data_IF_097732066852
#
_entry.id   IF_097732066852
#
_cell.length_a   1.000
_cell.length_b   1.000
_cell.length_c   1.000
_cell.angle_alpha   90.00
_cell.angle_beta   90.00
_cell.angle_gamma   90.00
#
_symmetry.space_group_name_H-M   'P 1'
#
loop_
_entity.id
_entity.type
_entity.pdbx_description
1 polymer ?
#
# COMPACT_ATOMS: atom_id res chain seq x y z
N UNK A 1 -14.08 -41.91 37.02
CA UNK A 1 -14.70 -40.81 36.00
C UNK A 1 -13.78 -39.66 36.06
N UNK A 2 -14.07 -38.69 35.23
CA UNK A 2 -12.68 -37.68 34.68
C UNK A 2 -11.65 -37.80 33.74
N UNK A 3 -12.09 -37.77 32.37
CA UNK A 3 -10.95 -37.48 30.96
C UNK A 3 -11.24 -35.56 30.66
N UNK A 4 -10.31 -35.16 30.83
CA UNK A 4 -10.10 -34.19 30.28
C UNK A 4 -8.39 -34.11 30.11
N UNK A 5 -7.65 -34.87 28.89
CA UNK A 5 -7.04 -33.82 27.11
C UNK A 5 -6.20 -32.86 27.55
N UNK A 6 -5.24 -32.72 26.98
CA UNK A 6 -4.82 -31.61 26.50
C UNK A 6 -2.86 -31.09 27.22
N UNK A 7 -1.98 -31.95 26.99
CA UNK A 7 -0.65 -31.39 27.06
C UNK A 7 0.63 -32.61 26.45
N UNK A 8 0.35 -31.99 25.40
CA UNK A 8 1.50 -32.85 24.95
C UNK A 8 2.88 -31.47 25.25
N UNK A 9 4.32 -32.29 25.89
CA UNK A 9 5.27 -31.95 25.56
C UNK A 9 5.99 -31.73 24.28
N UNK A 10 6.80 -30.93 24.12
CA UNK A 10 7.46 -30.44 22.81
C UNK A 10 9.15 -31.22 22.84
N UNK A 11 8.89 -32.14 21.60
CA UNK A 11 10.87 -32.38 21.63
C UNK A 11 11.33 -31.45 19.96
N UNK A 12 12.64 -31.16 20.44
CA UNK A 12 13.30 -30.72 18.74
C UNK A 12 14.18 -31.77 19.64
N UNK A 13 15.13 -32.70 18.49
CA UNK A 13 16.30 -32.74 18.09
C UNK A 13 16.48 -32.46 16.56
N UNK A 14 17.36 -31.84 15.64
CA UNK A 14 17.41 -31.71 14.26
C UNK A 14 18.46 -33.16 14.10
N UNK A 15 19.68 -32.96 13.15
CA UNK A 15 19.52 -33.70 11.52
C UNK A 15 20.47 -34.77 10.73
N UNK A 16 20.12 -35.32 10.73
CA UNK A 16 20.59 -36.37 9.30
C UNK A 16 20.15 -37.50 8.51
N UNK A 17 20.43 -36.86 7.07
CA UNK A 17 21.27 -37.00 6.11
C UNK A 17 21.60 -38.30 5.31
N UNK A 18 21.91 -37.93 3.62
CA UNK A 18 22.10 -38.26 2.32
C UNK A 18 20.93 -39.70 1.96
N UNK A 19 21.03 -39.83 0.84
CA UNK A 19 21.66 -40.18 -0.18
C UNK A 19 20.52 -40.27 -1.71
N UNK A 20 21.24 -40.17 -2.62
CA UNK A 20 21.03 -40.32 -4.08
C UNK A 20 19.43 -39.77 -4.39
N UNK A 21 19.31 -39.86 -5.44
CA UNK A 21 19.72 -40.19 -6.92
C UNK A 21 20.17 -39.12 -8.30
N UNK A 22 20.74 -39.40 -9.10
CA UNK A 22 21.18 -38.63 -9.86
C UNK A 22 21.47 -39.11 -11.34
N UNK A 23 20.67 -38.26 -12.54
CA UNK A 23 20.03 -38.10 -13.76
C UNK A 23 20.65 -37.11 -14.14
N UNK A 24 21.54 -36.71 -14.81
CA UNK A 24 22.14 -35.56 -15.76
C UNK A 24 21.80 -35.73 -17.28
N UNK A 25 21.67 -34.53 -18.06
CA UNK A 25 21.05 -34.79 -19.08
C UNK A 25 20.93 -33.21 -19.80
N UNK A 26 21.46 -33.03 -20.50
CA UNK A 26 22.25 -31.25 -21.38
C UNK A 26 21.13 -30.70 -21.98
N UNK A 27 21.45 -29.34 -22.01
CA UNK A 27 21.68 -28.62 -23.28
C UNK A 27 20.43 -27.46 -24.22
N UNK A 28 20.29 -26.59 -23.88
CA UNK A 28 19.52 -25.65 -24.87
C UNK A 28 18.00 -25.33 -24.97
N UNK A 29 17.53 -24.39 -24.66
CA UNK A 29 16.87 -23.30 -25.88
C UNK A 29 16.93 -22.30 -25.49
N UNK A 30 17.60 -21.29 -25.93
CA UNK A 30 17.24 -20.04 -26.75
C UNK A 30 15.79 -19.97 -26.87
N UNK A 31 14.91 -19.05 -26.06
CA UNK A 31 13.78 -18.34 -26.27
C UNK A 31 13.86 -16.93 -26.56
N UNK A 32 13.72 -16.13 -27.60
CA UNK A 32 13.71 -15.24 -27.65
C UNK A 32 12.55 -15.02 -27.87
N UNK A 33 11.66 -13.89 -26.72
CA UNK A 33 10.58 -13.79 -27.16
C UNK A 33 10.18 -11.93 -27.02
N UNK A 34 9.45 -11.78 -28.70
CA UNK A 34 9.18 -10.50 -29.30
C UNK A 34 9.06 -9.27 -28.04
N UNK A 35 9.51 -8.26 -28.04
CA UNK A 35 9.02 -7.07 -27.79
C UNK A 35 7.42 -6.60 -27.85
N UNK A 36 6.55 -6.72 -26.91
CA UNK A 36 5.59 -5.50 -27.39
C UNK A 36 5.59 -4.47 -27.08
N UNK A 37 5.75 -3.07 -27.98
CA UNK A 37 5.43 -1.96 -27.88
C UNK A 37 3.66 -1.53 -27.14
N UNK A 38 3.50 -1.61 -25.92
CA UNK A 38 2.17 -0.88 -25.86
C UNK A 38 3.20 0.70 -24.98
N UNK A 39 2.62 1.13 -25.26
CA UNK A 39 2.65 3.01 -25.55
C UNK A 39 1.52 2.79 -24.36
N UNK A 40 1.77 3.62 -22.95
CA UNK A 40 0.83 3.71 -21.75
C UNK A 40 0.63 2.98 -20.91
N UNK A 41 2.22 2.92 -20.05
CA UNK A 41 2.06 2.35 -18.43
C UNK A 41 3.55 3.13 -18.06
N UNK A 42 2.87 3.88 -17.01
CA UNK A 42 4.03 4.82 -16.75
C UNK A 42 5.32 3.35 -15.59
N UNK A 43 5.81 4.00 -15.10
CA UNK A 43 7.46 3.35 -14.60
C UNK A 43 6.23 1.92 -14.50
N UNK A 44 6.63 0.74 -15.05
CA UNK A 44 6.16 -0.63 -14.46
C UNK A 44 7.51 -1.10 -13.16
N UNK A 45 7.41 -0.10 -11.94
CA UNK A 45 8.13 -1.34 -11.28
C UNK A 45 8.27 -2.63 -10.68
N UNK A 46 9.03 -3.65 -11.66
CA UNK A 46 9.34 -4.88 -11.50
C UNK A 46 8.94 -4.81 -10.29
N UNK A 47 8.47 -5.88 -9.67
CA UNK A 47 8.27 -6.81 -8.18
C UNK A 47 9.79 -6.70 -7.55
N UNK A 48 10.50 -6.63 -8.33
CA UNK A 48 12.17 -6.37 -7.99
C UNK A 48 12.11 -5.51 -7.56
N UNK A 49 12.18 -4.03 -7.60
CA UNK A 49 12.24 -2.95 -7.99
C UNK A 49 11.43 -2.44 -6.91
N UNK A 50 9.95 -2.99 -6.36
CA UNK A 50 9.60 -2.53 -5.29
C UNK A 50 10.31 -3.07 -4.54
N UNK A 51 10.32 -4.48 -4.30
CA UNK A 51 11.46 -5.17 -3.00
C UNK A 51 12.75 -4.52 -2.88
N UNK A 52 13.16 -3.64 -3.60
CA UNK A 52 14.18 -3.20 -3.49
C UNK A 52 14.38 -2.07 -2.76
N UNK A 53 13.21 -0.99 -3.13
CA UNK A 53 12.71 0.34 -2.77
C UNK A 53 12.32 -0.06 -1.69
N UNK A 54 11.32 -1.09 -0.68
CA UNK A 54 11.14 -1.39 0.24
C UNK A 54 12.51 -1.85 1.10
N UNK A 55 13.61 -2.30 0.80
CA UNK A 55 14.09 -2.56 1.84
C UNK A 55 15.33 -1.52 1.87
N UNK A 56 15.55 -0.69 0.69
CA UNK A 56 16.04 0.62 1.36
C UNK A 56 15.38 1.16 2.31
N UNK A 57 14.33 1.67 1.71
CA UNK A 57 13.08 2.35 3.44
C UNK A 57 13.14 1.89 4.30
N UNK A 58 13.08 0.22 4.69
CA UNK A 58 13.48 -0.30 5.62
C UNK A 58 14.82 -0.46 6.48
N UNK A 59 15.83 -0.19 5.53
CA UNK A 59 17.25 -0.31 6.08
C UNK A 59 17.53 1.13 6.66
N UNK A 60 16.60 2.32 6.30
CA UNK A 60 16.95 3.47 6.47
C UNK A 60 16.12 3.89 8.00
N UNK A 61 14.71 2.93 8.17
CA UNK A 61 14.19 3.21 8.83
C UNK A 61 14.86 2.64 10.30
N UNK A 62 14.98 1.61 10.08
CA UNK A 62 16.62 0.62 11.40
C UNK A 62 17.32 1.75 11.79
N UNK A 63 18.20 2.58 10.39
CA UNK A 63 19.27 3.35 10.90
C UNK A 63 18.66 4.35 11.97
N UNK A 64 17.24 5.01 11.79
CA UNK A 64 16.63 6.15 12.29
C UNK A 64 15.85 5.88 13.44
N UNK A 65 16.25 4.17 14.30
CA UNK A 65 15.53 3.87 14.93
C UNK A 65 15.89 4.77 16.22
N UNK A 66 14.94 5.41 16.67
CA UNK A 66 15.28 6.09 18.00
C UNK A 66 15.52 5.11 19.39
N UNK A 67 16.35 5.50 19.86
CA UNK A 67 16.45 4.50 21.17
C UNK A 67 15.04 5.28 21.87
N UNK A 68 14.78 4.55 22.90
CA UNK A 68 13.40 4.60 23.90
C UNK A 68 14.08 5.31 24.70
N UNK A 69 14.91 5.95 25.65
CA UNK A 69 15.10 6.87 26.39
C UNK A 69 15.20 8.39 25.06
N UNK A 70 15.22 8.33 23.97
CA UNK A 70 15.53 9.55 23.03
C UNK A 70 13.94 9.69 22.42
N UNK A 71 13.28 8.93 22.60
CA UNK A 71 11.66 8.63 22.25
C UNK A 71 10.97 9.57 23.42
N UNK A 72 11.45 9.39 24.86
CA UNK A 72 10.79 10.22 25.64
C UNK A 72 10.97 11.47 25.71
N UNK A 73 12.40 11.95 25.72
CA UNK A 73 12.96 12.94 25.84
C UNK A 73 12.61 13.77 25.04
N UNK A 74 12.07 13.43 22.95
CA UNK A 74 11.55 14.08 22.36
C UNK A 74 10.34 14.20 22.70
N UNK A 75 9.27 13.38 23.08
CA UNK A 75 8.08 13.69 23.71
C UNK A 75 7.67 14.59 24.90
N UNK A 76 8.83 14.39 25.74
CA UNK A 76 8.78 15.19 26.95
C UNK A 76 8.92 16.80 26.12
N UNK A 77 10.36 16.87 25.42
CA UNK A 77 10.27 18.14 24.76
C UNK A 77 8.99 19.08 24.05
N UNK A 78 8.72 17.86 23.22
CA UNK A 78 7.38 17.95 22.47
C UNK A 78 6.14 18.59 23.21
N UNK A 79 5.95 17.86 24.20
CA UNK A 79 4.59 18.19 25.09
C UNK A 79 5.02 19.01 26.12
N UNK A 80 5.97 19.77 26.59
CA UNK A 80 6.22 20.23 27.62
C UNK A 80 5.95 19.83 28.90
N UNK A 81 6.01 18.34 29.04
CA UNK A 81 5.61 17.81 30.26
C UNK A 81 6.58 17.17 30.85
N UNK A 82 7.04 17.24 32.12
CA UNK A 82 8.07 16.84 33.32
C UNK A 82 7.70 15.12 33.43
N UNK A 83 6.93 14.77 33.11
CA UNK A 83 6.49 13.53 33.43
C UNK A 83 6.32 12.66 32.20
N UNK A 84 6.88 11.53 32.23
CA UNK A 84 7.48 10.90 30.77
C UNK A 84 5.98 10.01 30.62
N UNK A 85 5.46 9.38 31.51
CA UNK A 85 4.38 9.02 30.88
C UNK A 85 2.78 9.89 30.56
N UNK A 86 2.37 10.60 31.22
CA UNK A 86 1.97 11.51 30.76
C UNK A 86 2.15 12.40 29.32
N UNK A 87 3.75 12.73 29.32
CA UNK A 87 4.08 13.09 28.29
C UNK A 87 3.76 12.12 26.68
N UNK A 88 3.74 10.51 26.68
CA UNK A 88 3.31 9.68 26.45
C UNK A 88 2.40 9.48 25.64
N UNK A 89 1.04 9.65 26.88
CA UNK A 89 0.01 9.70 26.62
C UNK A 89 -0.47 10.55 25.83
N UNK A 90 -0.42 11.79 25.98
CA UNK A 90 -0.80 12.76 25.70
C UNK A 90 0.02 12.96 23.78
N UNK A 91 0.91 12.58 23.78
CA UNK A 91 1.73 12.47 22.25
C UNK A 91 0.82 11.36 21.71
N UNK A 92 0.14 10.12 22.39
CA UNK A 92 -0.46 9.04 21.33
C UNK A 92 -1.93 9.77 21.27
N UNK A 93 -2.32 10.37 22.46
CA UNK A 93 -3.42 11.07 21.85
C UNK A 93 -3.59 11.97 20.74
N UNK A 94 -2.27 12.59 20.63
CA UNK A 94 -2.49 13.78 19.53
C UNK A 94 -2.35 12.89 18.24
N UNK A 95 -1.41 12.00 18.25
CA UNK A 95 -1.27 11.04 16.99
C UNK A 95 -1.96 10.33 16.50
N UNK A 96 -2.94 9.77 17.21
CA UNK A 96 -4.39 9.28 16.97
C UNK A 96 -5.46 10.04 16.09
N UNK A 97 -5.21 11.18 17.14
CA UNK A 97 -5.95 12.59 16.57
C UNK A 97 -5.66 12.72 14.90
N UNK A 98 -4.22 12.88 14.47
CA UNK A 98 -3.71 13.01 13.16
C UNK A 98 -3.84 11.98 12.16
N UNK A 99 -4.14 10.61 12.98
CA UNK A 99 -4.49 9.43 12.12
C UNK A 99 -5.74 9.52 11.28
N UNK A 100 -6.79 9.84 12.61
CA UNK A 100 -8.13 10.30 11.83
C UNK A 100 -8.49 11.38 11.42
N UNK A 101 -7.96 12.11 11.15
CA UNK A 101 -7.93 13.68 9.99
C UNK A 101 -7.63 12.96 8.60
N UNK A 102 -6.58 12.23 8.98
CA UNK A 102 -5.65 11.67 7.67
C UNK A 102 -6.35 10.45 6.93
N UNK A 103 -7.04 9.91 7.72
CA UNK A 103 -8.31 8.79 7.11
C UNK A 103 -9.24 9.54 6.58
N UNK A 104 -10.20 10.61 7.13
CA UNK A 104 -10.92 11.13 6.57
C UNK A 104 -10.91 11.87 5.74
N UNK A 105 -9.45 12.17 5.38
CA UNK A 105 -8.62 12.97 4.03
C UNK A 105 -8.74 11.95 2.77
N UNK A 106 -7.95 10.95 2.99
CA UNK A 106 -8.19 9.64 2.14
C UNK A 106 -9.26 9.23 1.72
N UNK A 107 -10.29 9.11 2.37
CA UNK A 107 -11.48 8.77 2.09
C UNK A 107 -12.50 9.46 1.39
N UNK A 108 -12.43 11.40 1.93
CA UNK A 108 -12.80 12.28 0.98
C UNK A 108 -12.00 11.78 -0.85
N UNK A 109 -11.00 12.04 -0.46
CA UNK A 109 -10.31 12.00 -1.95
C UNK A 109 -10.46 10.38 -2.51
N UNK A 110 -10.90 9.59 -1.97
CA UNK A 110 -11.56 8.36 -2.79
C UNK A 110 -13.00 8.64 -3.14
N UNK A 111 -13.58 9.25 -2.31
CA UNK A 111 -14.94 9.47 -3.22
C UNK A 111 -14.93 10.68 -4.24
N UNK A 112 -14.09 11.37 -4.11
CA UNK A 112 -13.60 12.36 -5.48
C UNK A 112 -13.15 11.31 -6.36
N UNK A 113 -12.72 10.77 -6.14
CA UNK A 113 -12.12 9.80 -7.03
C UNK A 113 -13.23 8.72 -8.02
N UNK A 114 -13.58 8.13 -7.23
CA UNK A 114 -15.03 7.38 -7.66
C UNK A 114 -15.92 8.10 -8.33
N UNK A 115 -16.17 9.80 -7.80
CA UNK A 115 -16.96 10.70 -8.68
C UNK A 115 -16.59 10.31 -9.72
N UNK A 116 -14.94 11.07 -10.12
CA UNK A 116 -14.30 11.60 -11.18
C UNK A 116 -14.38 10.51 -12.02
N UNK A 117 -14.23 8.66 -11.72
CA UNK A 117 -14.66 7.89 -12.62
C UNK A 117 -15.97 8.15 -13.56
N UNK A 118 -17.13 8.33 -12.51
CA UNK A 118 -18.39 8.16 -12.88
C UNK A 118 -18.38 9.28 -13.52
N UNK A 119 -17.78 10.41 -13.64
CA UNK A 119 -18.07 11.16 -15.20
C UNK A 119 -17.33 11.32 -16.00
N UNK A 120 -16.27 10.38 -16.00
CA UNK A 120 -15.53 10.07 -17.22
C UNK A 120 -16.09 8.85 -17.80
N UNK A 121 -16.59 8.02 -17.34
CA UNK A 121 -17.74 6.59 -17.57
C UNK A 121 -18.91 7.41 -18.30
N UNK A 122 -19.53 8.91 -17.53
CA UNK A 122 -20.33 9.58 -18.53
C UNK A 122 -20.22 10.09 -19.88
N UNK A 123 -18.99 10.53 -19.48
CA UNK A 123 -18.28 11.12 -21.04
C UNK A 123 -18.36 10.19 -21.92
N UNK A 124 -17.54 9.27 -21.56
CA UNK A 124 -17.62 8.09 -22.78
C UNK A 124 -18.71 7.82 -23.37
N UNK A 125 -20.17 7.21 -22.42
CA UNK A 125 -21.61 6.72 -22.77
C UNK A 125 -21.59 8.06 -23.90
N UNK A 126 -21.73 9.11 -23.48
CA UNK A 126 -22.06 10.50 -24.37
C UNK A 126 -21.42 10.07 -25.43
N UNK A 127 -19.86 10.20 -25.96
CA UNK A 127 -19.09 9.94 -26.47
C UNK A 127 -19.30 9.19 -27.47
N UNK A 128 -19.86 7.79 -27.05
CA UNK A 128 -20.70 6.72 -27.59
C UNK A 128 -21.90 6.73 -28.32
N UNK A 129 -22.93 7.15 -28.01
CA UNK A 129 -23.93 7.25 -28.53
C UNK A 129 -24.32 8.77 -28.82
N UNK A 130 -23.77 9.82 -29.13
CA UNK A 130 -24.02 10.95 -29.65
C UNK A 130 -23.13 11.29 -30.63
N UNK A 131 -23.60 12.37 -31.20
CA UNK A 131 -22.00 12.95 -32.27
C UNK A 131 -21.70 14.02 -31.88
N UNK A 132 -20.72 14.71 -32.13
CA UNK A 132 -19.94 16.19 -31.45
C UNK A 132 -20.98 17.07 -31.56
N UNK A 133 -22.05 17.46 -32.87
CA UNK A 133 -22.86 18.20 -32.81
C UNK A 133 -24.34 17.99 -31.79
N UNK A 134 -24.83 17.21 -31.57
CA UNK A 134 -25.33 16.27 -30.30
C UNK A 134 -24.95 16.65 -29.07
N UNK A 135 -23.73 16.49 -28.56
CA UNK A 135 -22.92 16.74 -27.85
C UNK A 135 -23.17 18.37 -27.35
N UNK A 136 -22.87 19.21 -28.39
CA UNK A 136 -22.58 20.11 -28.44
C UNK A 136 -23.65 21.35 -27.84
N UNK A 137 -24.97 20.61 -28.41
CA UNK A 137 -26.24 20.98 -28.32
C UNK A 137 -26.62 20.70 -26.89
N UNK A 138 -26.74 19.45 -26.45
CA UNK A 138 -26.99 18.88 -24.84
C UNK A 138 -26.36 20.28 -24.23
N UNK A 139 -25.53 20.34 -23.96
CA UNK A 139 -24.22 20.96 -23.06
C UNK A 139 -24.65 22.29 -23.23
N UNK A 140 -25.20 22.62 -24.13
CA UNK A 140 -25.74 24.61 -24.42
C UNK A 140 -26.81 24.23 -23.48
N UNK A 141 -27.49 23.44 -23.84
CA UNK A 141 -29.38 23.29 -23.00
C UNK A 141 -28.79 23.28 -21.36
N UNK A 142 -28.01 22.36 -21.34
CA UNK A 142 -27.42 22.33 -19.46
C UNK A 142 -27.10 23.49 -19.04
N UNK A 143 -25.79 24.36 -20.09
CA UNK A 143 -25.38 25.45 -19.66
C UNK A 143 -26.84 26.59 -19.32
N UNK A 144 -27.79 26.36 -19.99
CA UNK A 144 -28.72 27.35 -20.28
C UNK A 144 -29.69 27.03 -18.84
N UNK A 145 -29.85 26.24 -18.40
CA UNK A 145 -30.43 25.85 -17.58
C UNK A 145 -30.05 26.15 -16.31
N UNK A 146 -28.60 25.60 -15.85
CA UNK A 146 -28.01 26.64 -14.39
C UNK A 146 -27.73 27.75 -14.38
N UNK A 147 -27.95 28.64 -15.11
CA UNK A 147 -28.25 30.25 -14.99
C UNK A 147 -29.58 30.64 -14.52
#
# INVERSE_FOLDING_TARGET
MFRVHGQVPNPIPAPHGKDRSKVEGTDARTGKGQQTQGTGRGPELDSHAIAVALSVAAKEAKEKELSFEEIIRRVVDETGMTNPQAAMEEANRRIQKEIEETIEEIKKNKDLMEEAEGWEEFGKLLESQMTEEQLKEFFGLINNELQ
#
